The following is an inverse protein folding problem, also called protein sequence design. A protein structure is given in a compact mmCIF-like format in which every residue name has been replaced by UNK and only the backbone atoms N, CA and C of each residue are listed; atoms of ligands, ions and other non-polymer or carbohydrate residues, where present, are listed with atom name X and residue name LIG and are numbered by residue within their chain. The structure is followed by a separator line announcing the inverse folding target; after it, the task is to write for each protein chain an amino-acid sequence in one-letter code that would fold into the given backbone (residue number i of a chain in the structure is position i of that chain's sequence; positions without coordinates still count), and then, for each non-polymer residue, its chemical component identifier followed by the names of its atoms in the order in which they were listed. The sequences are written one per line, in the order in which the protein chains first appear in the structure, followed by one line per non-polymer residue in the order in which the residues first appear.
data_IF_005528197103
#
_entry.id   IF_005528197103
#
_cell.length_a   1.000
_cell.length_b   1.000
_cell.length_c   1.000
_cell.angle_alpha   90.00
_cell.angle_beta   90.00
_cell.angle_gamma   90.00
#
_symmetry.space_group_name_H-M   'P 1'
#
loop_
_entity.id
_entity.type
_entity.pdbx_description
1 polymer ?
#
# COMPACT_ATOMS: atom_id res chain seq x y z
N UNK A 1 6.54 -18.28 36.38
CA UNK A 1 7.52 -16.93 36.35
C UNK A 1 8.22 -16.86 35.92
N UNK A 2 7.97 -15.83 35.06
CA UNK A 2 8.78 -15.12 33.68
C UNK A 2 7.94 -14.47 32.96
N UNK A 3 7.25 -13.04 33.57
CA UNK A 3 6.77 -12.37 32.17
C UNK A 3 7.07 -11.59 30.84
N UNK A 4 6.40 -12.30 29.82
CA UNK A 4 7.32 -11.06 29.17
C UNK A 4 6.82 -9.61 28.77
N UNK A 5 7.97 -9.00 28.54
CA UNK A 5 7.43 -7.52 28.59
C UNK A 5 7.00 -7.35 26.66
N UNK A 6 5.85 -6.73 26.86
CA UNK A 6 5.36 -6.21 25.06
C UNK A 6 6.19 -5.19 24.98
N UNK A 7 7.39 -4.51 24.34
CA UNK A 7 7.75 -3.50 23.54
C UNK A 7 6.61 -2.31 23.12
N UNK A 8 6.50 -1.42 24.22
CA UNK A 8 5.96 -0.02 23.50
C UNK A 8 6.16 0.72 22.19
N UNK A 9 5.54 0.43 21.50
CA UNK A 9 5.64 1.77 20.27
C UNK A 9 5.74 3.33 20.56
N UNK A 10 7.04 3.49 20.65
CA UNK A 10 7.46 5.02 20.97
C UNK A 10 6.65 5.73 20.15
N UNK A 11 5.80 6.98 20.12
CA UNK A 11 4.97 7.96 20.01
C UNK A 11 6.04 9.23 19.26
N UNK A 12 6.91 9.13 18.09
CA UNK A 12 7.06 10.10 17.56
C UNK A 12 6.74 11.38 17.16
N UNK A 13 6.03 11.98 18.35
CA UNK A 13 5.55 13.78 17.68
C UNK A 13 6.39 14.28 16.43
N UNK A 14 5.56 14.80 15.42
CA UNK A 14 6.25 15.45 14.66
C UNK A 14 5.22 16.50 14.34
N UNK A 15 4.88 17.53 15.35
CA UNK A 15 4.23 19.15 15.67
C UNK A 15 5.15 19.73 16.61
N UNK A 16 5.79 20.06 15.79
CA UNK A 16 6.14 21.55 16.66
C UNK A 16 6.89 22.76 15.26
N UNK A 17 6.63 23.74 15.95
CA UNK A 17 6.95 25.02 15.12
C UNK A 17 5.68 26.11 14.44
N UNK A 18 4.57 26.32 14.80
CA UNK A 18 4.12 27.71 14.34
C UNK A 18 3.67 28.13 15.16
N UNK A 19 4.37 28.32 16.70
CA UNK A 19 3.64 29.16 17.38
C UNK A 19 4.74 30.08 18.10
N UNK A 20 5.12 31.04 16.93
CA UNK A 20 6.42 31.43 17.63
C UNK A 20 6.74 32.73 17.17
N UNK A 21 5.31 33.89 16.12
CA UNK A 21 5.51 34.85 15.59
C UNK A 21 4.45 35.53 16.46
N UNK A 22 3.65 35.55 17.32
CA UNK A 22 3.04 36.67 17.82
C UNK A 22 4.16 37.10 19.71
N UNK A 23 5.07 37.60 19.28
CA UNK A 23 5.84 38.36 20.74
C UNK A 23 5.04 39.59 21.09
N UNK A 24 4.61 39.39 22.17
CA UNK A 24 4.17 40.29 23.09
C UNK A 24 5.46 41.73 23.32
N UNK A 25 4.68 42.45 22.67
CA UNK A 25 5.33 43.93 22.84
C UNK A 25 4.98 44.73 24.37
N UNK A 26 5.86 44.55 25.30
CA UNK A 26 5.56 45.23 26.55
C UNK A 26 6.53 46.28 26.65
N UNK A 27 6.57 47.48 26.50
CA UNK A 27 7.52 48.47 27.27
C UNK A 27 8.23 49.49 25.96
N UNK A 28 7.47 50.73 25.53
CA UNK A 28 7.66 51.48 24.80
C UNK A 28 8.00 52.97 25.58
N UNK A 29 9.58 53.55 25.44
CA UNK A 29 9.48 54.78 26.31
C UNK A 29 9.23 56.11 25.28
N UNK A 30 8.64 57.03 26.31
CA UNK A 30 7.93 57.85 25.33
C UNK A 30 9.19 58.71 24.31
N UNK A 31 9.17 59.44 23.12
CA UNK A 31 9.76 60.40 22.70
C UNK A 31 9.72 61.81 23.04
N UNK A 32 11.01 61.81 23.15
CA UNK A 32 10.98 63.77 23.14
C UNK A 32 11.11 64.29 22.10
N UNK A 33 10.17 65.14 22.04
CA UNK A 33 10.18 66.34 20.66
C UNK A 33 11.73 66.84 20.33
N UNK A 34 12.02 66.32 19.24
CA UNK A 34 13.44 67.18 18.55
C UNK A 34 13.21 67.28 17.34
N UNK A 35 13.55 68.26 16.92
CA UNK A 35 13.00 68.89 15.48
C UNK A 35 13.67 68.53 14.10
N UNK A 36 13.23 67.92 13.73
CA UNK A 36 13.13 68.30 11.86
C UNK A 36 13.96 67.67 11.44
N UNK A 37 13.50 66.31 10.32
CA UNK A 37 14.40 65.10 9.90
C UNK A 37 13.52 64.73 8.61
N UNK A 38 13.96 64.90 7.34
CA UNK A 38 13.06 64.23 6.22
C UNK A 38 12.40 63.17 6.39
N UNK A 39 11.17 63.33 5.55
CA UNK A 39 9.84 62.40 5.36
C UNK A 39 10.33 61.21 4.25
N UNK A 40 11.58 61.52 3.92
CA UNK A 40 11.78 60.75 2.37
C UNK A 40 12.44 59.61 2.63
N UNK A 41 13.04 59.40 3.98
CA UNK A 41 13.54 57.99 4.76
C UNK A 41 12.66 57.14 5.03
N UNK A 42 11.65 57.64 5.88
CA UNK A 42 10.53 56.62 6.19
C UNK A 42 10.17 55.85 5.25
N UNK A 43 9.20 56.53 4.55
CA UNK A 43 8.60 55.89 3.37
C UNK A 43 9.35 55.06 2.40
N UNK A 44 10.54 54.93 1.99
CA UNK A 44 11.35 54.30 1.33
C UNK A 44 11.69 52.58 2.13
N UNK A 45 11.83 53.07 3.76
CA UNK A 45 11.90 51.96 4.35
C UNK A 45 10.21 51.15 4.98
N UNK A 46 9.27 51.70 4.31
CA UNK A 46 8.21 51.00 4.63
C UNK A 46 8.18 50.48 3.44
N UNK A 47 8.95 51.11 2.27
CA UNK A 47 8.37 49.82 0.69
C UNK A 47 9.75 49.20 0.59
N UNK A 48 10.75 49.11 1.33
CA UNK A 48 11.40 48.39 1.18
C UNK A 48 11.27 47.25 2.78
N UNK A 49 10.23 46.94 3.44
CA UNK A 49 9.51 46.31 3.99
C UNK A 49 8.49 45.76 3.50
N UNK A 50 7.73 45.90 3.09
CA UNK A 50 6.50 45.66 2.04
C UNK A 50 6.82 44.93 1.12
N UNK A 51 8.01 45.25 0.26
CA UNK A 51 8.38 44.35 -0.92
C UNK A 51 9.21 43.19 -0.09
N UNK A 52 9.97 43.45 0.70
CA UNK A 52 10.51 41.82 1.64
C UNK A 52 9.24 40.99 2.23
N UNK A 53 8.34 42.14 2.36
CA UNK A 53 7.45 40.71 3.05
C UNK A 53 6.44 40.03 1.67
N UNK A 54 6.42 40.80 0.27
CA UNK A 54 5.85 40.08 -0.51
C UNK A 54 6.53 39.12 -1.26
N UNK A 55 7.86 39.33 -1.47
CA UNK A 55 9.13 38.43 -1.99
C UNK A 55 8.80 37.12 -0.72
N UNK A 56 8.95 36.89 0.37
CA UNK A 56 8.51 36.24 1.56
C UNK A 56 7.78 35.21 1.16
N UNK A 57 6.38 36.03 0.56
CA UNK A 57 5.46 35.13 0.66
C UNK A 57 5.18 34.60 -0.90
N UNK A 58 5.83 34.99 -2.04
CA UNK A 58 5.89 34.67 -3.36
C UNK A 58 7.03 33.56 -3.22
N UNK A 59 7.97 33.38 -2.46
CA UNK A 59 8.89 32.39 -1.63
C UNK A 59 7.90 30.93 -1.22
N UNK A 60 7.26 31.60 -0.32
CA UNK A 60 6.36 30.15 0.34
C UNK A 60 5.70 29.60 -0.38
N UNK A 61 4.38 30.87 -1.07
CA UNK A 61 4.17 30.06 -2.51
C UNK A 61 4.25 29.20 -3.37
N UNK A 62 5.41 29.47 -4.34
CA UNK A 62 6.33 28.96 -4.79
C UNK A 62 6.84 27.50 -4.15
N UNK A 63 7.26 27.50 -3.06
CA UNK A 63 7.84 26.03 -2.17
C UNK A 63 6.57 25.37 -2.10
N UNK A 64 4.97 25.79 -1.82
CA UNK A 64 3.97 24.99 -1.67
C UNK A 64 3.65 24.13 -2.75
N UNK A 65 4.00 24.82 -3.85
CA UNK A 65 3.28 24.61 -5.65
C UNK A 65 4.41 23.69 -5.89
N UNK A 66 5.85 24.00 -5.62
CA UNK A 66 6.79 22.50 -5.60
C UNK A 66 6.41 21.23 -5.15
N UNK A 67 6.09 20.82 -3.73
CA UNK A 67 6.07 20.10 -2.90
C UNK A 67 4.74 19.61 -3.00
N UNK A 68 3.88 20.24 -3.91
CA UNK A 68 2.28 19.87 -4.34
C UNK A 68 2.65 19.12 -6.16
N UNK A 69 3.76 19.96 -6.97
CA UNK A 69 4.12 19.28 -7.94
C UNK A 69 4.74 17.89 -7.46
N UNK A 70 5.65 17.93 -6.68
CA UNK A 70 6.25 16.52 -5.84
C UNK A 70 5.76 15.34 -5.63
N UNK A 71 4.15 16.06 -5.15
CA UNK A 71 3.61 15.09 -4.29
C UNK A 71 2.81 14.54 -5.86
N UNK A 72 1.87 15.15 -6.24
CA UNK A 72 1.22 14.85 -8.18
C UNK A 72 2.67 13.88 -8.57
N UNK A 73 3.57 14.36 -8.72
CA UNK A 73 4.33 13.08 -9.75
C UNK A 73 4.99 11.88 -8.54
N UNK A 74 5.31 12.02 -7.44
CA UNK A 74 4.88 10.71 -6.57
C UNK A 74 3.57 10.04 -6.79
N UNK A 75 2.46 10.27 -6.88
CA UNK A 75 0.73 10.16 -7.03
C UNK A 75 0.64 9.53 -8.34
N UNK A 76 1.83 10.00 -9.02
CA UNK A 76 1.56 8.67 -10.47
C UNK A 76 1.80 7.64 -10.19
N UNK A 77 2.68 7.37 -9.87
CA UNK A 77 3.62 6.17 -10.01
C UNK A 77 2.46 5.54 -8.50
N UNK A 78 1.51 5.97 -7.65
CA UNK A 78 0.89 4.87 -7.61
C UNK A 78 -0.75 4.77 -7.86
N UNK A 79 -0.75 3.91 -7.60
CA UNK A 79 -2.29 3.45 -8.55
C UNK A 79 -3.48 4.31 -7.67
N UNK A 80 -3.26 4.36 -6.55
CA UNK A 80 -4.12 5.10 -5.59
C UNK A 80 -3.53 5.81 -4.75
N UNK A 81 -4.47 7.14 -4.45
CA UNK A 81 -3.95 8.09 -3.61
C UNK A 81 -4.71 7.53 -2.11
N UNK A 82 -3.76 7.47 -1.19
CA UNK A 82 -4.37 7.57 0.49
C UNK A 82 -4.40 5.93 0.78
N UNK A 83 -3.53 5.56 0.58
CA UNK A 83 -3.62 3.75 0.74
C UNK A 83 -2.13 3.94 1.87
N UNK A 84 -2.29 3.32 3.17
CA UNK A 84 -1.16 3.73 4.08
C UNK A 84 -1.44 2.47 4.76
N UNK A 85 -2.21 1.90 4.83
CA UNK A 85 -2.22 0.11 5.45
C UNK A 85 -2.26 -1.60 4.49
N UNK A 86 -2.43 -2.38 4.51
CA UNK A 86 -2.70 -3.52 4.14
C UNK A 86 -4.37 -4.23 4.69
N UNK A 87 -5.17 -4.49 4.06
CA UNK A 87 -6.19 -5.57 4.62
C UNK A 87 -5.74 -7.01 4.01
N UNK A 88 -5.58 -7.70 4.45
CA UNK A 88 -5.44 -9.12 4.15
C UNK A 88 -7.08 -9.51 3.52
N UNK A 89 -7.37 -9.88 2.45
CA UNK A 89 -8.90 -10.87 2.28
C UNK A 89 -8.55 -12.33 1.82
N UNK A 90 -9.54 -12.91 3.04
CA UNK A 90 -10.10 -14.36 2.41
C UNK A 90 -10.53 -14.48 1.31
N UNK A 91 -10.31 -15.31 0.34
CA UNK A 91 -11.30 -15.56 -1.00
C UNK A 91 -11.76 -16.34 -0.67
N UNK A 92 -13.03 -16.65 -0.87
CA UNK A 92 -13.92 -17.57 -0.18
C UNK A 92 -14.64 -18.38 -0.96
N UNK A 93 -14.30 -19.87 -1.47
CA UNK A 93 -15.51 -20.34 -2.35
C UNK A 93 -16.49 -21.40 -1.85
N UNK A 94 -17.84 -20.73 -1.82
CA UNK A 94 -18.92 -21.51 -0.93
C UNK A 94 -19.12 -21.36 0.03
N UNK A 95 -18.24 -20.04 0.68
CA UNK A 95 -18.07 -19.72 2.32
C UNK A 95 -17.13 -20.29 3.02
N UNK A 96 -16.68 -20.83 2.40
CA UNK A 96 -14.84 -21.82 2.94
C UNK A 96 -13.82 -21.03 2.12
N UNK A 97 -12.42 -20.51 3.38
CA UNK A 97 -11.62 -20.13 2.87
C UNK A 97 -10.63 -21.20 1.36
N UNK A 98 -10.24 -20.60 0.42
CA UNK A 98 -9.77 -21.09 -0.35
C UNK A 98 -8.56 -20.81 -1.15
N UNK A 99 -8.50 -19.16 -0.92
CA UNK A 99 -7.22 -18.60 -1.49
C UNK A 99 -7.09 -17.04 -0.94
N UNK A 100 -5.94 -16.24 -0.90
CA UNK A 100 -5.44 -14.92 -0.20
C UNK A 100 -6.23 -14.03 -1.26
N UNK A 101 -6.27 -12.36 -0.92
CA UNK A 101 -6.37 -12.00 -1.58
C UNK A 101 -6.32 -10.18 -1.02
N UNK A 102 -6.18 -8.98 -2.02
CA UNK A 102 -5.54 -8.11 -1.28
C UNK A 102 -6.91 -6.59 -1.61
N UNK A 103 -6.94 -5.94 -1.06
CA UNK A 103 -7.79 -4.78 -1.37
C UNK A 103 -7.24 -3.71 -1.60
N UNK A 104 -7.57 -3.46 -2.98
CA UNK A 104 -7.02 -2.61 -4.16
C UNK A 104 -7.81 -0.81 -3.94
N UNK A 105 -8.77 -1.09 -3.70
CA UNK A 105 -10.19 -0.27 -3.39
C UNK A 105 -11.51 -0.38 -3.22
N UNK A 106 -12.37 0.53 -2.76
CA UNK A 106 -13.72 0.36 -2.33
C UNK A 106 -14.24 -1.10 -3.10
N UNK A 107 -13.66 -1.26 -4.20
CA UNK A 107 -14.59 -2.22 -5.44
C UNK A 107 -13.54 -3.04 -5.54
N UNK A 108 -12.40 -2.93 -5.68
CA UNK A 108 -11.68 -3.67 -6.31
C UNK A 108 -10.55 -4.78 -5.79
N UNK A 109 -10.18 -5.47 -6.15
CA UNK A 109 -9.55 -6.94 -5.27
C UNK A 109 -8.23 -7.67 -6.44
N UNK A 110 -7.64 -7.68 -5.85
CA UNK A 110 -6.21 -8.37 -6.50
C UNK A 110 -5.73 -9.91 -6.01
N UNK A 111 -5.74 -10.59 -6.72
CA UNK A 111 -5.85 -12.43 -6.15
C UNK A 111 -4.60 -13.34 -7.44
N UNK A 112 -4.77 -14.65 -7.05
CA UNK A 112 -3.91 -14.94 -8.09
C UNK A 112 -5.28 -15.82 -9.19
N UNK A 113 -4.43 -15.73 -10.79
CA UNK A 113 -5.53 -16.34 -11.45
C UNK A 113 -5.86 -17.54 -11.22
N UNK A 114 -4.93 -18.78 -10.39
CA UNK A 114 -5.13 -20.18 -10.65
C UNK A 114 -6.10 -20.35 -9.75
N UNK A 115 -6.60 -19.38 -8.84
CA UNK A 115 -7.48 -19.34 -8.04
C UNK A 115 -9.49 -20.00 -8.88
N UNK A 116 -9.13 -19.49 -9.93
CA UNK A 116 -10.29 -19.23 -10.72
C UNK A 116 -10.43 -20.37 -11.76
N UNK A 117 -9.66 -21.25 -11.87
CA UNK A 117 -9.26 -22.39 -12.93
C UNK A 117 -10.70 -23.23 -12.85
N UNK A 118 -11.01 -23.79 -11.83
CA UNK A 118 -11.97 -24.59 -11.76
C UNK A 118 -13.47 -24.09 -11.36
N UNK A 119 -13.18 -22.57 -10.83
CA UNK A 119 -14.27 -22.40 -10.20
C UNK A 119 -14.43 -20.60 -11.09
N UNK A 120 -15.34 -20.68 -11.92
CA UNK A 120 -15.23 -19.65 -12.95
C UNK A 120 -16.63 -18.35 -12.69
N UNK A 121 -17.23 -18.95 -11.72
CA UNK A 121 -18.33 -18.07 -11.86
C UNK A 121 -18.16 -17.37 -10.57
N UNK A 122 -18.67 -15.73 -10.66
CA UNK A 122 -18.57 -14.30 -9.37
C UNK A 122 -19.73 -14.85 -8.63
N UNK A 123 -20.15 -15.57 -8.76
CA UNK A 123 -21.66 -15.94 -7.93
C UNK A 123 -21.23 -16.73 -6.72
N UNK A 124 -20.34 -17.84 -6.79
CA UNK A 124 -19.75 -18.59 -6.21
C UNK A 124 -18.77 -18.11 -4.89
N UNK A 125 -18.36 -17.11 -4.82
CA UNK A 125 -17.08 -16.26 -4.72
C UNK A 125 -17.44 -14.91 -3.33
N UNK A 126 -17.21 -14.69 -2.67
CA UNK A 126 -17.15 -13.67 -1.94
C UNK A 126 -15.44 -13.53 -1.09
N UNK A 127 -15.55 -12.47 -0.88
CA UNK A 127 -14.18 -11.74 -0.09
C UNK A 127 -14.41 -11.67 1.27
N UNK A 128 -13.40 -11.69 2.42
CA UNK A 128 -13.97 -11.44 3.61
C UNK A 128 -12.73 -10.55 4.63
N UNK A 129 -13.13 -9.27 5.07
CA UNK A 129 -11.91 -8.59 5.29
C UNK A 129 -12.14 -8.35 6.96
N UNK A 130 -10.61 -7.98 7.05
CA UNK A 130 -10.87 -7.19 8.41
C UNK A 130 -10.95 -8.29 10.13
N UNK A 131 -10.75 -9.87 9.45
CA UNK A 131 -11.18 -11.21 10.86
C UNK A 131 -9.26 -11.30 10.87
N UNK A 132 -9.06 -11.98 12.19
CA UNK A 132 -8.18 -12.51 12.36
C UNK A 132 -8.09 -14.06 11.98
N UNK A 133 -9.32 -14.63 12.68
CA UNK A 133 -9.25 -16.38 12.28
C UNK A 133 -10.20 -15.90 10.97
N UNK A 134 -9.12 -17.27 10.17
CA UNK A 134 -10.24 -17.41 8.98
C UNK A 134 -11.19 -18.11 9.05
N UNK A 135 -11.97 -18.30 10.30
CA UNK A 135 -12.78 -19.54 10.12
C UNK A 135 -13.67 -18.53 11.58
N UNK A 136 -14.19 -16.74 11.38
CA UNK A 136 -15.00 -16.41 12.43
C UNK A 136 -16.01 -17.39 13.08
N UNK A 137 -16.36 -16.74 14.10
CA UNK A 137 -17.71 -17.97 14.24
C UNK A 137 -18.98 -17.08 13.36
N UNK A 138 -20.33 -18.32 13.34
CA UNK A 138 -21.00 -17.63 12.97
C UNK A 138 -22.18 -16.39 13.22
N UNK A 139 -22.25 -16.43 14.41
CA UNK A 139 -22.95 -15.00 15.03
C UNK A 139 -22.03 -14.18 14.75
N UNK A 140 -20.90 -13.96 13.96
CA UNK A 140 -20.26 -12.54 14.00
C UNK A 140 -20.84 -11.94 13.33
N UNK A 141 -21.71 -10.93 13.47
CA UNK A 141 -22.08 -9.87 12.89
C UNK A 141 -20.95 -8.96 12.02
N UNK A 142 -19.94 -8.45 12.49
CA UNK A 142 -18.87 -8.08 12.19
C UNK A 142 -18.39 -8.87 10.90
N UNK A 143 -18.14 -10.14 11.12
CA UNK A 143 -17.96 -10.96 10.17
C UNK A 143 -18.80 -10.80 9.14
N UNK A 144 -20.14 -11.17 8.90
CA UNK A 144 -21.16 -10.92 8.37
C UNK A 144 -20.79 -9.36 7.34
N UNK A 145 -20.66 -8.36 8.16
CA UNK A 145 -20.76 -6.85 7.20
C UNK A 145 -19.46 -6.42 6.45
N UNK A 146 -18.22 -7.42 6.75
CA UNK A 146 -17.05 -7.43 6.19
C UNK A 146 -17.21 -8.34 5.31
N UNK A 147 -17.93 -9.14 4.74
CA UNK A 147 -17.97 -10.51 4.06
C UNK A 147 -19.06 -9.73 2.47
N UNK A 148 -17.88 -9.34 1.73
CA UNK A 148 -18.24 -9.19 0.08
C UNK A 148 -18.31 -10.16 -1.20
N UNK A 149 -19.74 -10.00 -1.78
CA UNK A 149 -20.23 -10.69 -2.91
C UNK A 149 -19.03 -10.52 -4.04
N UNK A 150 -18.64 -11.53 -5.23
CA UNK A 150 -18.07 -10.79 -6.43
C UNK A 150 -19.13 -11.04 -7.46
N UNK A 151 -18.67 -9.93 -8.13
CA UNK A 151 -19.62 -9.53 -9.13
C UNK A 151 -19.26 -9.87 -10.29
N UNK A 152 -17.46 -9.54 -10.24
CA UNK A 152 -17.14 -10.35 -12.12
C UNK A 152 -15.42 -10.53 -11.05
N UNK A 153 -14.71 -11.73 -12.19
CA UNK A 153 -13.61 -11.82 -12.17
C UNK A 153 -13.03 -12.18 -13.60
N UNK A 154 -11.63 -11.07 -13.58
CA UNK A 154 -11.11 -11.12 -15.06
C UNK A 154 -9.57 -11.27 -14.50
N UNK A 155 -9.50 -12.15 -15.34
CA UNK A 155 -7.86 -12.76 -14.82
C UNK A 155 -7.63 -11.98 -16.49
N UNK A 156 -5.71 -12.21 -15.84
CA UNK A 156 -4.90 -11.25 -17.08
C UNK A 156 -5.13 -12.04 -18.60
N UNK A 157 -5.27 -11.22 -19.56
CA UNK A 157 -5.36 -11.68 -20.67
C UNK A 157 -4.08 -13.04 -21.31
N UNK A 158 -2.75 -12.68 -20.59
CA UNK A 158 -2.20 -13.99 -21.10
C UNK A 158 -1.80 -14.82 -19.96
N UNK A 159 -2.61 -14.80 -18.77
CA UNK A 159 -2.25 -15.72 -17.94
C UNK A 159 -2.42 -16.91 -18.27
N UNK A 160 -1.47 -18.19 -18.41
CA UNK A 160 -1.24 -19.26 -18.81
C UNK A 160 -1.04 -20.51 -17.78
N UNK A 161 -2.38 -20.48 -17.14
CA UNK A 161 -2.06 -21.34 -15.82
C UNK A 161 -1.22 -20.98 -14.62
N UNK A 162 -1.01 -21.63 -13.95
CA UNK A 162 -0.58 -20.79 -12.63
C UNK A 162 1.28 -20.71 -12.76
N UNK A 163 2.01 -21.14 -13.60
CA UNK A 163 3.18 -21.04 -14.13
C UNK A 163 3.67 -19.59 -14.86
N UNK A 164 2.70 -18.90 -14.97
CA UNK A 164 3.00 -17.60 -15.63
C UNK A 164 1.98 -16.28 -15.57
N UNK A 165 1.97 -15.36 -15.62
CA UNK A 165 1.39 -14.39 -15.59
C UNK A 165 -0.16 -14.28 -14.70
N UNK A 166 0.10 -15.15 -13.08
CA UNK A 166 -0.68 -15.47 -12.91
C UNK A 166 -1.63 -14.21 -11.78
N UNK A 167 -2.47 -13.24 -12.33
CA UNK A 167 -3.09 -12.59 -11.82
C UNK A 167 -4.44 -12.84 -11.91
N UNK A 168 -5.40 -11.83 -11.33
CA UNK A 168 -6.41 -11.96 -11.41
C UNK A 168 -7.06 -10.93 -10.43
N UNK A 169 -7.36 -9.37 -11.17
CA UNK A 169 -8.88 -9.13 -10.48
C UNK A 169 -10.37 -9.35 -10.46
N UNK A 170 -11.06 -9.08 -8.93
CA UNK A 170 -12.15 -9.28 -9.28
C UNK A 170 -12.84 -7.68 -8.13
N UNK A 171 -13.78 -7.06 -9.13
CA UNK A 171 -15.03 -6.64 -9.05
C UNK A 171 -16.06 -6.92 -7.83
N UNK A 172 -15.98 -6.14 -6.84
CA UNK A 172 -16.69 -6.33 -5.67
C UNK A 172 -18.74 -5.58 -6.32
N UNK A 173 -19.84 -6.67 -5.37
CA UNK A 173 -20.61 -6.32 -5.55
C UNK A 173 -21.05 -4.62 -4.95
N UNK A 174 -20.78 -5.03 -3.67
CA UNK A 174 -20.88 -3.27 -3.15
C UNK A 174 -19.19 -3.08 -2.71
N UNK A 175 -19.42 -1.54 -2.48
CA UNK A 175 -18.17 -1.11 -1.85
C UNK A 175 -17.88 -1.68 -0.65
N UNK A 176 -16.65 -1.61 -0.10
CA UNK A 176 -15.57 -1.83 1.12
C UNK A 176 -16.11 -0.21 1.62
N UNK A 177 -16.46 -0.57 3.45
CA UNK A 177 -16.30 0.45 4.16
C UNK A 177 -14.88 0.08 4.89
N UNK A 178 -14.11 1.29 4.62
CA UNK A 178 -12.58 1.30 5.09
C UNK A 178 -12.71 2.03 6.91
N UNK A 179 -12.26 0.55 7.69
CA UNK A 179 -11.99 1.30 8.89
C UNK A 179 -10.58 0.82 9.52
N UNK A 180 -10.20 0.81 10.68
CA UNK A 180 -8.62 0.50 11.17
C UNK A 180 -7.86 -0.69 10.62
N UNK A 181 -8.81 -1.61 10.34
CA UNK A 181 -8.64 -3.21 10.04
C UNK A 181 -9.06 -2.89 8.34
N UNK A 182 -9.57 -2.77 7.80
CA UNK A 182 -9.50 -3.01 6.47
C UNK A 182 -9.13 -1.09 5.77
N UNK A 183 -8.02 -1.29 4.75
CA UNK A 183 -7.33 -0.66 4.33
C UNK A 183 -7.21 -0.91 2.78
N UNK A 184 -6.67 -0.16 1.98
CA UNK A 184 -6.33 -0.46 0.61
C UNK A 184 -4.53 -0.30 0.21
N UNK A 185 -4.62 -1.84 -0.13
CA UNK A 185 -2.62 -1.55 -0.34
C UNK A 185 -2.09 -1.19 -1.53
N UNK A 186 -1.36 -0.31 -1.84
CA UNK A 186 -0.59 0.29 -2.75
C UNK A 186 0.02 -0.49 -3.69
N UNK A 187 0.19 0.10 -5.30
CA UNK A 187 0.71 -0.69 -6.07
C UNK A 187 1.63 0.79 -6.99
N UNK A 188 2.89 -0.12 -7.36
CA UNK A 188 3.44 1.08 -8.32
C UNK A 188 3.90 0.59 -9.09
N UNK A 189 4.35 1.45 -10.16
CA UNK A 189 4.60 1.02 -11.38
C UNK A 189 5.89 0.16 -11.96
N UNK A 190 6.93 0.52 -10.71
CA UNK A 190 8.02 -0.11 -10.54
C UNK A 190 8.58 -1.32 -9.01
N UNK A 191 8.69 -2.14 -8.68
CA UNK A 191 9.32 -2.70 -8.05
C UNK A 191 10.84 -2.75 -7.42
N UNK A 192 11.62 -2.00 -8.69
CA UNK A 192 12.73 -2.27 -8.32
C UNK A 192 13.98 -1.59 -7.22
N UNK A 193 13.12 -0.73 -6.44
CA UNK A 193 13.24 -0.43 -5.57
C UNK A 193 13.57 -1.21 -4.28
N UNK A 194 12.78 -2.37 -4.23
CA UNK A 194 12.74 -3.59 -3.46
C UNK A 194 13.18 -4.59 -3.51
N UNK A 195 14.21 -4.65 -4.44
CA UNK A 195 15.00 -5.57 -5.06
C UNK A 195 16.43 -5.57 -3.59
N UNK A 196 16.55 -6.55 -3.17
CA UNK A 196 17.42 -7.30 -2.08
C UNK A 196 17.27 -6.85 -0.86
N UNK A 197 15.65 -5.98 -0.47
CA UNK A 197 15.10 -5.87 1.05
C UNK A 197 15.10 -7.32 1.60
N UNK A 198 15.42 -7.24 2.83
CA UNK A 198 15.14 -8.65 3.48
C UNK A 198 13.37 -7.85 4.64
N UNK A 199 13.32 -6.88 4.31
CA UNK A 199 12.01 -6.21 5.71
C UNK A 199 10.76 -6.34 5.29
N UNK A 200 10.91 -7.21 3.55
CA UNK A 200 8.77 -7.71 3.07
C UNK A 200 8.60 -7.88 4.17
N UNK A 201 7.07 -8.59 3.93
CA UNK A 201 6.29 -9.28 4.49
C UNK A 201 5.07 -10.45 4.00
N UNK A 202 4.96 -11.19 4.16
CA UNK A 202 3.93 -12.30 3.67
C UNK A 202 3.04 -12.31 4.82
N UNK A 203 1.38 -12.05 4.49
CA UNK A 203 0.74 -12.75 5.91
C UNK A 203 -0.16 -14.02 5.56
N UNK A 204 -1.05 -14.52 5.92
CA UNK A 204 -2.14 -15.72 5.07
C UNK A 204 -2.54 -16.33 6.65
N UNK A 205 -3.47 -16.79 6.29
CA UNK A 205 -3.82 -18.48 7.04
C UNK A 205 -3.25 -19.89 6.61
N UNK A 206 -2.15 -20.07 5.30
CA UNK A 206 -1.79 -21.12 5.16
C UNK A 206 -1.02 -21.93 6.42
N UNK A 207 -0.59 -23.37 5.60
CA UNK A 207 0.29 -23.99 6.59
C UNK A 207 1.51 -23.21 6.92
N UNK A 208 1.83 -23.29 8.29
CA UNK A 208 3.21 -22.87 8.99
C UNK A 208 4.33 -23.59 8.89
N UNK A 209 4.07 -24.91 8.51
CA UNK A 209 5.24 -25.82 8.11
C UNK A 209 4.47 -26.72 6.98
N UNK A 210 6.23 -27.28 6.42
CA UNK A 210 5.52 -28.89 5.57
C UNK A 210 4.78 -29.61 6.17
N UNK A 211 3.35 -29.54 5.81
CA UNK A 211 2.13 -30.73 6.28
C UNK A 211 1.91 -30.49 7.69
N UNK A 212 2.18 -29.18 8.18
CA UNK A 212 1.80 -28.97 9.05
C UNK A 212 0.34 -27.90 8.87
N UNK A 213 -0.70 -28.26 9.05
CA UNK A 213 -1.45 -26.96 9.11
C UNK A 213 -1.96 -25.72 10.10
N UNK A 214 -2.31 -24.84 10.11
CA UNK A 214 -2.23 -23.99 11.04
C UNK A 214 -3.22 -24.22 11.80
N UNK A 215 -2.91 -24.26 12.71
CA UNK A 215 -3.65 -24.59 14.73
C UNK A 215 -5.07 -24.13 14.61
N UNK A 216 -6.13 -24.11 15.15
CA UNK A 216 -6.93 -23.51 16.05
C UNK A 216 -6.15 -22.47 16.93
N UNK A 217 -6.59 -21.26 16.87
CA UNK A 217 -7.94 -20.77 16.20
C UNK A 217 -7.78 -20.24 14.89
N UNK A 218 -7.10 -20.78 14.16
CA UNK A 218 -6.55 -20.62 12.73
C UNK A 218 -6.35 -19.01 12.56
N UNK A 219 -5.67 -18.43 13.25
CA UNK A 219 -5.27 -16.84 13.38
C UNK A 219 -4.74 -16.45 12.25
N UNK A 220 -4.53 -15.33 11.58
CA UNK A 220 -3.43 -14.72 10.27
C UNK A 220 -2.10 -14.81 10.97
N UNK A 221 -1.27 -15.62 10.34
CA UNK A 221 0.20 -15.44 10.20
C UNK A 221 0.84 -14.68 9.38
N UNK A 222 1.41 -13.77 9.95
CA UNK A 222 2.69 -13.20 9.07
C UNK A 222 4.36 -13.76 9.37
N UNK A 223 5.37 -13.39 8.39
CA UNK A 223 6.56 -13.89 8.43
C UNK A 223 7.39 -12.62 7.40
N UNK A 224 8.71 -12.28 7.66
CA UNK A 224 9.08 -11.14 7.22
C UNK A 224 10.06 -12.14 6.23
N UNK A 225 10.57 -11.93 5.28
CA UNK A 225 10.95 -12.61 3.85
C UNK A 225 12.13 -11.76 3.12
N UNK A 226 13.09 -11.92 2.36
CA UNK A 226 14.27 -11.33 1.88
C UNK A 226 13.47 -11.44 0.54
N UNK A 227 13.69 -10.73 -0.12
CA UNK A 227 13.72 -10.66 -1.83
C UNK A 227 15.14 -10.86 -2.54
N UNK A 228 15.11 -11.79 -3.12
CA UNK A 228 16.17 -12.55 -3.41
C UNK A 228 16.64 -11.97 -4.59
N UNK A 229 17.76 -11.39 -4.99
CA UNK A 229 18.12 -10.91 -6.48
C UNK A 229 17.80 -11.66 -7.74
N UNK A 230 17.86 -10.92 -8.52
CA UNK A 230 17.28 -12.15 -10.03
C UNK A 230 18.25 -12.70 -10.58
N UNK A 231 19.71 -12.78 -10.51
CA UNK A 231 20.59 -13.51 -10.68
C UNK A 231 20.80 -14.75 -10.13
N UNK A 232 20.29 -14.98 -8.56
CA UNK A 232 20.21 -15.83 -7.75
C UNK A 232 18.93 -16.47 -7.88
N UNK A 233 17.87 -15.83 -8.06
CA UNK A 233 16.68 -16.22 -8.48
C UNK A 233 16.14 -17.41 -9.57
N UNK A 234 17.01 -16.55 -10.63
CA UNK A 234 16.96 -17.70 -11.75
C UNK A 234 17.58 -18.70 -11.83
N UNK A 235 19.00 -19.06 -10.79
CA UNK A 235 19.56 -19.93 -10.40
C UNK A 235 19.17 -21.06 -10.01
N UNK A 236 18.26 -20.88 -8.60
CA UNK A 236 17.84 -21.71 -8.10
C UNK A 236 16.65 -22.44 -8.81
N UNK A 237 15.86 -21.63 -9.95
CA UNK A 237 15.02 -22.35 -10.61
C UNK A 237 15.73 -23.22 -11.79
N UNK A 238 16.93 -22.89 -11.91
CA UNK A 238 17.46 -23.79 -13.03
C UNK A 238 17.85 -25.26 -11.97
N UNK A 239 17.49 -25.24 -11.15
CA UNK A 239 18.20 -26.68 -10.22
C UNK A 239 17.05 -28.11 -10.94
N UNK A 240 17.67 -29.07 -10.94
CA UNK A 240 16.26 -30.21 -11.43
C UNK A 240 15.02 -30.32 -11.20
N UNK A 241 14.65 -29.91 -9.63
CA UNK A 241 13.26 -30.21 -9.41
C UNK A 241 12.63 -29.00 -9.44
N UNK A 242 13.06 -27.80 -10.20
CA UNK A 242 12.12 -26.70 -10.59
C UNK A 242 12.59 -26.52 -12.59
N UNK A 243 11.22 -27.31 -13.47
CA UNK A 243 10.99 -27.58 -14.46
C UNK A 243 10.85 -25.99 -15.25
N UNK A 244 11.99 -25.40 -16.23
CA UNK A 244 12.30 -24.38 -16.74
C UNK A 244 11.30 -23.15 -16.65
N UNK A 245 10.66 -23.01 -15.70
CA UNK A 245 9.88 -21.76 -15.83
C UNK A 245 9.78 -20.23 -15.49
N UNK A 246 11.23 -19.53 -15.92
CA UNK A 246 11.60 -18.38 -15.33
C UNK A 246 10.86 -17.26 -16.32
N UNK A 247 10.08 -16.72 -15.43
CA UNK A 247 9.90 -15.54 -16.15
C UNK A 247 10.03 -14.64 -15.69
N UNK A 248 10.02 -13.22 -17.01
CA UNK A 248 10.72 -12.30 -16.41
C UNK A 248 9.58 -11.31 -15.35
N UNK A 249 8.61 -12.04 -14.91
CA UNK A 249 8.01 -11.13 -14.21
C UNK A 249 7.46 -12.18 -12.73
N UNK A 250 8.26 -12.72 -12.45
CA UNK A 250 8.53 -12.85 -10.87
C UNK A 250 9.18 -12.27 -9.55
N UNK A 251 9.16 -12.34 -8.91
CA UNK A 251 10.04 -12.28 -7.56
C UNK A 251 9.87 -13.23 -7.07
N UNK A 252 11.01 -13.40 -6.22
CA UNK A 252 11.54 -14.65 -5.25
C UNK A 252 11.69 -13.99 -3.74
N UNK A 253 10.72 -14.28 -3.62
CA UNK A 253 11.46 -13.75 -1.71
C UNK A 253 11.58 -15.61 -0.99
N UNK A 254 12.46 -15.33 -0.20
CA UNK A 254 12.71 -16.50 0.85
C UNK A 254 14.18 -16.44 1.61
N UNK A 255 15.07 -17.02 2.50
CA UNK A 255 15.87 -17.31 2.83
C UNK A 255 16.96 -18.27 2.08
N UNK A 256 18.35 -17.86 1.89
CA UNK A 256 19.23 -19.21 1.48
C UNK A 256 18.58 -20.55 2.42
N UNK A 257 18.88 -19.59 3.76
CA UNK A 257 19.10 -20.94 5.05
C UNK A 257 17.53 -21.77 5.07
N UNK A 258 16.58 -21.57 4.42
CA UNK A 258 14.96 -21.91 4.36
C UNK A 258 14.18 -21.73 6.05
N UNK A 259 14.85 -20.83 6.52
CA UNK A 259 14.22 -20.38 8.21
C UNK A 259 12.76 -19.33 7.50
N UNK A 260 12.88 -18.77 6.64
CA UNK A 260 11.88 -17.59 6.34
C UNK A 260 11.41 -17.76 4.66
N UNK A 261 10.41 -18.90 4.93
CA UNK A 261 9.59 -18.65 3.58
C UNK A 261 8.12 -18.81 3.98
N UNK A 262 7.21 -18.56 2.72
CA UNK A 262 5.88 -18.38 2.84
C UNK A 262 5.45 -19.79 2.42
N UNK A 263 4.70 -20.81 3.56
CA UNK A 263 4.34 -22.03 3.43
C UNK A 263 3.05 -22.40 2.29
N UNK A 264 3.28 -23.18 1.55
CA UNK A 264 1.86 -24.02 1.00
C UNK A 264 0.42 -23.08 1.67
N UNK A 265 -0.42 -22.85 0.73
CA UNK A 265 -1.89 -22.93 1.90
C UNK A 265 -2.55 -21.78 1.12
N UNK A 266 -2.27 -20.55 1.00
CA UNK A 266 -3.05 -19.32 0.34
C UNK A 266 -2.59 -18.79 -0.83
N UNK A 267 -2.63 -19.49 -2.26
CA UNK A 267 -2.31 -18.51 -3.37
C UNK A 267 -3.57 -17.18 -3.34
N UNK A 268 -2.73 -16.43 -3.97
CA UNK A 268 -2.92 -14.60 -3.62
C UNK A 268 -3.07 -14.03 -3.10
N UNK A 269 -2.32 -14.15 -2.21
CA UNK A 269 -1.60 -13.17 -0.83
C UNK A 269 -0.87 -12.51 -1.25
N UNK A 270 -1.15 -11.09 -0.73
CA UNK A 270 -0.40 -10.20 -0.80
C UNK A 270 1.45 -10.13 -0.61
N UNK A 271 2.53 -10.21 -1.16
CA UNK A 271 3.99 -9.68 -0.71
C UNK A 271 3.75 -8.52 -0.57
N UNK A 272 4.35 -7.95 0.54
CA UNK A 272 4.24 -6.32 0.50
C UNK A 272 5.64 -5.78 1.61
N UNK A 273 5.96 -4.38 1.56
CA UNK A 273 6.85 -4.25 1.62
C UNK A 273 6.75 -2.23 1.86
N UNK A 274 7.00 -1.92 3.42
CA UNK A 274 6.75 -0.58 3.58
C UNK A 274 7.55 0.59 2.86
N UNK A 275 7.22 1.51 2.54
CA UNK A 275 7.95 2.58 1.63
C UNK A 275 7.34 3.96 2.34
N UNK A 276 8.42 4.76 3.29
CA UNK A 276 8.06 5.56 3.65
C UNK A 276 6.56 5.89 4.35
N UNK A 277 6.00 5.05 4.94
CA UNK A 277 5.03 4.34 5.83
C UNK A 277 4.10 4.23 5.31
N UNK A 278 3.43 4.10 3.87
CA UNK A 278 2.48 3.30 2.67
C UNK A 278 3.29 1.99 3.19
N UNK A 279 2.44 0.72 3.13
CA UNK A 279 2.65 -0.50 2.35
C UNK A 279 2.33 -0.81 0.84
N UNK A 280 3.53 -1.13 0.12
CA UNK A 280 3.35 -1.33 -0.88
C UNK A 280 3.27 -2.62 -1.30
N UNK A 281 2.31 -3.09 -2.32
CA UNK A 281 2.04 -4.54 -2.64
C UNK A 281 2.97 -4.84 -4.10
N UNK A 282 4.18 -5.41 -3.88
CA UNK A 282 4.90 -5.87 -4.73
C UNK A 282 4.84 -7.23 -5.65
N UNK A 283 4.14 -8.16 -4.97
CA UNK A 283 4.21 -9.73 -5.59
C UNK A 283 2.81 -9.78 -5.06
N UNK A 284 2.23 -11.18 -6.22
CA UNK A 284 1.00 -12.33 -5.12
C UNK A 284 1.72 -13.38 -5.58
N UNK A 285 1.71 -14.58 -4.39
CA UNK A 285 1.82 -15.40 -3.87
C UNK A 285 0.91 -16.40 -5.03
N UNK A 286 2.28 -17.14 -5.44
CA UNK A 286 1.60 -17.90 -7.19
C UNK A 286 1.43 -19.42 -6.37
N UNK A 287 2.81 -19.43 -6.16
CA UNK A 287 3.33 -21.39 -5.99
C UNK A 287 4.61 -21.62 -5.70
N UNK A 288 4.75 -22.60 -4.92
CA UNK A 288 6.13 -23.16 -4.42
C UNK A 288 6.54 -24.44 -4.36
N UNK A 289 7.78 -25.29 -4.25
CA UNK A 289 8.41 -26.43 -3.89
C UNK A 289 8.40 -26.50 -2.35
N UNK A 290 7.54 -26.88 -2.05
CA UNK A 290 8.24 -26.85 -0.43
C UNK A 290 7.91 -25.64 0.39
N UNK A 291 8.23 -25.71 1.79
CA UNK A 291 7.94 -24.98 2.88
C UNK A 291 9.16 -24.79 3.10
N UNK A 292 9.85 -23.88 3.67
CA UNK A 292 11.22 -23.61 4.41
C UNK A 292 12.56 -24.18 4.07
N UNK A 293 12.81 -24.54 2.84
CA UNK A 293 13.27 -25.72 2.34
C UNK A 293 14.45 -24.46 2.12
N UNK A 294 16.02 -25.57 2.21
CA UNK A 294 17.34 -24.84 2.02
C UNK A 294 17.32 -24.06 0.58
N UNK A 295 17.77 -23.49 -0.15
CA UNK A 295 18.02 -22.59 -1.73
C UNK A 295 16.74 -23.07 -2.57
N UNK A 296 15.67 -22.80 -1.37
CA UNK A 296 14.25 -22.79 -2.63
C UNK A 296 13.56 -21.54 -2.28
N UNK A 297 12.97 -21.03 -2.82
CA UNK A 297 12.37 -19.81 -3.23
C UNK A 297 11.01 -20.09 -3.24
N UNK A 298 9.55 -19.00 -2.73
CA UNK A 298 8.44 -19.08 -3.29
C UNK A 298 8.52 -18.54 -4.46
N UNK A 299 7.69 -18.42 -5.04
CA UNK A 299 7.57 -17.88 -6.62
C UNK A 299 6.51 -17.08 -6.15
N UNK A 300 6.69 -15.43 -6.76
CA UNK A 300 5.58 -14.30 -6.59
C UNK A 300 5.32 -13.86 -7.71
N UNK A 301 3.84 -13.55 -8.27
CA UNK A 301 3.93 -13.22 -9.48
C UNK A 301 4.31 -11.26 -9.46
N UNK A 302 5.30 -10.88 -10.05
CA UNK A 302 5.34 -9.36 -9.93
C UNK A 302 4.34 -8.06 -10.22
N UNK A 303 3.58 -7.80 -9.16
CA UNK A 303 2.68 -7.33 -9.31
C UNK A 303 3.02 -5.76 -10.02
N UNK A 304 4.02 -4.82 -10.81
CA UNK A 304 4.70 -4.02 -11.20
C UNK A 304 4.15 -4.58 -12.47
N UNK A 305 4.44 -5.42 -12.97
CA UNK A 305 4.52 -6.39 -14.47
C UNK A 305 3.14 -5.88 -15.04
N UNK A 306 1.87 -5.78 -14.06
CA UNK A 306 0.40 -5.62 -14.53
C UNK A 306 -0.15 -3.98 -14.24
N UNK A 307 0.56 -3.21 -13.41
CA UNK A 307 0.49 -2.08 -13.19
C UNK A 307 -0.58 -1.18 -14.32
N UNK A 308 0.05 -1.30 -15.38
CA UNK A 308 -1.07 -0.70 -16.82
C UNK A 308 -2.66 -0.86 -16.83
N UNK A 309 -2.75 -2.19 -17.27
CA UNK A 309 -3.39 -3.47 -16.78
C UNK A 309 -4.20 -2.96 -15.89
N UNK A 310 -3.50 -2.86 -14.45
CA UNK A 310 -4.37 -2.91 -12.87
C UNK A 310 -5.38 -1.39 -13.24
N UNK A 311 -4.56 -0.38 -13.45
CA UNK A 311 -4.90 1.14 -13.51
C UNK A 311 -5.76 1.47 -15.07
N UNK A 312 -5.89 0.66 -16.17
CA UNK A 312 -7.08 0.41 -17.13
C UNK A 312 -8.66 0.46 -16.48
N UNK A 313 -8.51 -1.16 -15.47
CA UNK A 313 -9.38 -1.56 -14.87
C UNK A 313 -9.94 -0.83 -13.34
N UNK A 314 -9.11 -0.71 -12.98
CA UNK A 314 -9.53 -0.11 -11.61
C UNK A 314 -9.54 1.45 -11.61
N UNK A 315 -8.85 2.10 -12.36
CA UNK A 315 -8.59 4.07 -12.58
C UNK A 315 -10.01 4.60 -13.10
N UNK A 316 -10.41 3.54 -14.18
CA UNK A 316 -11.65 4.02 -15.00
C UNK A 316 -13.21 4.22 -13.83
N UNK A 317 -12.69 2.84 -12.54
CA UNK A 317 -13.91 3.35 -11.64
C UNK A 317 -13.95 4.11 -10.69
N UNK A 318 -12.89 4.84 -10.45
CA UNK A 318 -12.84 6.46 -9.48
C UNK A 318 -13.39 7.46 -10.48
N UNK A 319 -14.28 7.86 -9.87
CA UNK A 319 -14.53 9.68 -10.11
C UNK A 319 -13.58 10.26 -10.69
N UNK A 320 -13.44 10.95 -11.57
CA UNK A 320 -12.43 11.89 -11.74
C UNK A 320 -12.51 13.02 -10.68
N UNK A 321 -11.30 13.83 -9.71
CA UNK A 321 -12.09 14.57 -9.31
C UNK A 321 -12.52 15.67 -10.08
N UNK A 322 -13.48 16.86 -10.39
CA UNK A 322 -13.72 17.56 -10.96
C UNK A 322 -12.79 18.94 -11.04
N UNK A 323 -12.22 19.29 -12.55
CA UNK A 323 -11.22 20.03 -12.54
C UNK A 323 -11.46 21.21 -11.67
N UNK A 324 -13.15 21.53 -11.60
CA UNK A 324 -13.94 22.75 -11.38
C UNK A 324 -13.78 22.73 -10.16
N UNK A 325 -13.48 22.18 -9.09
CA UNK A 325 -13.29 22.33 -7.46
C UNK A 325 -12.07 22.46 -7.46
N UNK A 326 -10.84 22.38 -7.93
CA UNK A 326 -9.85 22.80 -8.53
C UNK A 326 -9.68 24.50 -7.92
N UNK A 327 -10.53 24.75 -8.93
CA UNK A 327 -10.41 26.63 -9.09
C UNK A 327 -11.03 27.36 -7.82
N UNK A 328 -12.24 26.66 -7.30
CA UNK A 328 -12.52 27.09 -6.55
C UNK A 328 -11.67 27.96 -5.29
N UNK A 329 -10.66 27.27 -4.50
CA UNK A 329 -9.88 28.41 -4.12
C UNK A 329 -9.17 29.74 -4.63
N UNK A 330 -9.05 29.51 -5.77
CA UNK A 330 -8.26 30.42 -6.19
C UNK A 330 -8.94 31.77 -6.53
N UNK A 331 -10.29 31.60 -6.79
CA UNK A 331 -11.24 32.94 -7.06
C UNK A 331 -11.58 33.64 -5.73
N UNK A 332 -11.48 32.95 -4.50
CA UNK A 332 -11.35 33.30 -3.16
C UNK A 332 -10.21 34.70 -2.93
N UNK A 333 -8.84 34.31 -3.31
CA UNK A 333 -7.94 35.00 -2.83
C UNK A 333 -7.74 36.57 -3.98
N UNK A 334 -8.83 36.44 -4.90
CA UNK A 334 -9.13 37.88 -5.46
C UNK A 334 -9.81 38.72 -5.43
N UNK A 335 -10.81 38.24 -4.08
CA UNK A 335 -11.71 39.69 -3.90
C UNK A 335 -11.01 40.74 -3.18
N UNK A 336 -11.05 41.91 -3.88
CA UNK A 336 -10.99 43.10 -3.54
C UNK A 336 -10.87 43.28 -2.35
#
# INVERSE_FOLDING_TARGET
MGGSQVPRVADKKGIVWVHWLLGHNKGAPQPRLGAGGSRGGARRREEEAVGAQVRTLLLAQLLVRVEIARQALRDRDLLLPGCRAWAQGSLRLWGSHYCGASLLNRRWVLSAAHCFQKHIYPYEWSVQFGELSVTPPIWSLRAYLHRYRVKSIIIYPKSRNYLQDDSSLLKLSSSVTFNKHIQPVCVLSSSSEFKNRDDCWVNGWGDIHEKKNLPPPYDLQEVQVSIINKSRCSYLFHQPDYSSHSSNNMICPGSEDGNTDACKGDPGRPLVCEKNGPWIQIGIVSWGVGCGRRNQAGIYTNVSSYFNWIQMLVGHSTPRPDPSQLLLPLALLWAP
#
